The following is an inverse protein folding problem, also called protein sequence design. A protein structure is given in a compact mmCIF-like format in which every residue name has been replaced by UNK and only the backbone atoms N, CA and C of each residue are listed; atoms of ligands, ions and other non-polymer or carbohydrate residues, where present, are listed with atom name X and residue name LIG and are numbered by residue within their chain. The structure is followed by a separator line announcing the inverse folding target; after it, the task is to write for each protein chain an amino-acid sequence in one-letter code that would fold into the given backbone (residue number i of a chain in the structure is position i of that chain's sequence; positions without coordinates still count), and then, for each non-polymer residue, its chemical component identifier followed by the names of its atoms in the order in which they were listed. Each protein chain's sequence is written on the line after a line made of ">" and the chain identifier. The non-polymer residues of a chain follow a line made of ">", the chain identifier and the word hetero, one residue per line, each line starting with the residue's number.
data_IF_729437311599
#
_entry.id   IF_729437311599
#
_cell.length_a   1.000
_cell.length_b   1.000
_cell.length_c   1.000
_cell.angle_alpha   90.00
_cell.angle_beta   90.00
_cell.angle_gamma   90.00
#
_symmetry.space_group_name_H-M   'P 1'
#
loop_
_entity.id
_entity.type
_entity.pdbx_description
1 polymer ?
#
# COMPACT_ATOMS: atom_id res chain seq x y z
N UNK A 1 -1.61 4.93 46.50
CA UNK A 1 -2.16 3.84 46.08
C UNK A 1 -3.12 4.09 44.39
N UNK A 2 -4.01 5.07 44.53
CA UNK A 2 -4.93 5.23 43.49
C UNK A 2 -4.39 5.85 42.28
N UNK A 3 -3.22 6.87 42.63
CA UNK A 3 -2.19 7.54 41.79
C UNK A 3 -0.98 5.97 40.91
N UNK A 4 -0.82 5.06 41.37
CA UNK A 4 0.24 4.34 40.91
C UNK A 4 -0.92 3.07 40.27
N UNK A 5 -2.01 3.08 40.74
CA UNK A 5 -2.72 2.15 39.96
C UNK A 5 -3.14 2.85 38.35
N UNK A 6 -3.50 4.00 38.36
CA UNK A 6 -3.96 4.78 37.05
C UNK A 6 -2.36 4.52 35.97
N UNK A 7 -1.33 4.90 36.51
CA UNK A 7 0.01 4.88 36.22
C UNK A 7 -0.06 3.70 35.81
N UNK A 8 -0.12 2.31 36.52
CA UNK A 8 0.14 0.98 36.18
C UNK A 8 -1.01 0.78 34.53
N UNK A 9 -2.28 0.91 34.73
CA UNK A 9 -3.17 1.07 33.26
C UNK A 9 -3.00 1.67 32.65
N UNK A 10 -1.87 2.79 32.26
CA UNK A 10 -2.01 3.77 31.17
C UNK A 10 -0.10 2.94 30.83
N UNK A 11 0.68 2.13 31.48
CA UNK A 11 1.27 1.39 31.20
C UNK A 11 0.78 0.10 30.60
N UNK A 12 0.07 -0.47 30.90
CA UNK A 12 -0.97 -1.37 29.84
C UNK A 12 -1.33 -1.39 28.77
N UNK A 13 -2.06 -0.11 28.75
CA UNK A 13 -2.49 0.41 27.18
C UNK A 13 -1.86 0.85 25.94
N UNK A 14 -0.49 1.43 26.79
CA UNK A 14 0.85 2.20 25.95
C UNK A 14 1.61 0.62 25.15
N UNK A 15 1.27 -0.91 25.50
CA UNK A 15 1.70 -1.93 24.66
C UNK A 15 0.73 -1.83 23.37
N UNK A 16 -0.31 -1.50 23.79
CA UNK A 16 -1.86 -2.14 23.09
C UNK A 16 -1.69 -0.73 21.85
N UNK A 17 -1.19 0.24 22.08
CA UNK A 17 -1.57 1.35 20.74
C UNK A 17 0.36 1.47 19.85
N UNK A 18 1.04 0.61 20.86
CA UNK A 18 2.26 0.22 19.54
C UNK A 18 2.27 -0.63 18.82
N UNK A 19 1.11 -1.65 18.73
CA UNK A 19 0.60 -3.01 18.02
C UNK A 19 0.08 -2.40 16.53
N UNK A 20 -0.75 -1.21 16.75
CA UNK A 20 -1.93 -0.64 15.89
C UNK A 20 -0.71 -0.58 14.02
N UNK A 21 0.14 -0.84 14.10
CA UNK A 21 0.17 -0.97 12.49
C UNK A 21 -0.67 -1.60 11.53
N UNK A 22 -1.46 -1.07 11.16
CA UNK A 22 -2.50 -1.89 10.34
C UNK A 22 -1.79 -1.43 9.04
N UNK A 23 -1.15 -1.94 8.27
CA UNK A 23 -0.89 -2.23 7.05
C UNK A 23 -2.05 -3.03 6.72
N UNK A 24 -2.71 -2.55 5.35
CA UNK A 24 -3.37 -3.78 4.84
C UNK A 24 -2.46 -3.89 2.74
N UNK A 25 -2.50 -4.89 2.48
CA UNK A 25 -2.27 -5.86 1.57
C UNK A 25 -2.41 -6.02 0.79
N UNK A 26 -2.37 -5.60 -0.79
CA UNK A 26 -2.83 -6.10 -2.02
C UNK A 26 -2.46 -6.91 -2.92
N UNK A 27 -3.22 -8.44 -3.70
CA UNK A 27 -2.21 -8.93 -4.48
C UNK A 27 -3.05 -8.63 -5.74
N UNK A 28 -2.43 -8.38 -6.89
CA UNK A 28 -3.14 -8.16 -8.08
C UNK A 28 -2.44 -9.47 -8.86
N UNK A 29 -2.98 -9.93 -9.88
CA UNK A 29 -2.53 -10.77 -11.05
C UNK A 29 -3.24 -10.58 -12.15
N UNK A 30 -2.34 -11.12 -13.44
CA UNK A 30 -2.81 -10.95 -14.71
C UNK A 30 -2.79 -9.78 -14.86
N UNK A 31 -3.78 -9.04 -15.92
CA UNK A 31 -3.68 -8.01 -17.09
C UNK A 31 -2.53 -7.37 -17.80
N UNK A 32 -1.83 -5.79 -18.44
CA UNK A 32 -0.87 -5.89 -19.62
C UNK A 32 -0.19 -4.80 -18.78
N UNK A 33 1.02 -4.89 -18.43
CA UNK A 33 2.03 -3.74 -18.55
C UNK A 33 2.53 -3.12 -19.63
N UNK A 34 2.81 -2.36 -20.20
CA UNK A 34 2.97 -1.55 -20.80
C UNK A 34 4.20 -0.44 -21.27
N UNK A 35 5.25 -0.60 -21.45
CA UNK A 35 6.10 1.08 -21.14
C UNK A 35 6.73 1.33 -22.23
N UNK A 36 6.91 2.58 -22.60
CA UNK A 36 8.16 3.35 -23.26
C UNK A 36 8.74 4.44 -22.60
N UNK A 37 9.38 5.29 -23.72
CA UNK A 37 10.27 6.91 -23.05
C UNK A 37 9.06 7.39 -22.26
N UNK A 38 7.61 7.43 -22.28
CA UNK A 38 6.80 8.45 -21.93
C UNK A 38 6.24 7.83 -20.55
N UNK A 39 7.14 6.50 -19.62
CA UNK A 39 6.55 5.73 -18.72
C UNK A 39 5.91 4.13 -19.05
N UNK A 40 5.36 3.84 -17.85
CA UNK A 40 5.09 2.35 -17.64
C UNK A 40 3.30 2.71 -17.18
N UNK A 41 2.29 1.80 -17.96
CA UNK A 41 0.99 1.67 -17.38
C UNK A 41 0.81 0.25 -17.29
N UNK A 42 -0.46 -0.25 -16.26
CA UNK A 42 -0.43 -1.12 -16.40
C UNK A 42 -2.41 -0.92 -16.40
N UNK A 43 -2.94 -2.14 -16.67
CA UNK A 43 -4.29 -2.46 -17.24
C UNK A 43 -4.83 -3.83 -17.11
N UNK A 44 -5.84 -3.94 -17.00
CA UNK A 44 -6.81 -5.15 -16.98
C UNK A 44 -5.81 -6.08 -15.47
N UNK A 45 -5.61 -5.39 -14.89
CA UNK A 45 -5.11 -6.68 -13.58
C UNK A 45 -6.39 -6.56 -13.01
N UNK A 46 -6.51 -7.76 -12.31
CA UNK A 46 -7.16 -8.09 -11.36
C UNK A 46 -6.98 -7.89 -9.69
N UNK A 47 -7.67 -7.77 -9.03
CA UNK A 47 -7.24 -7.96 -7.36
C UNK A 47 -7.97 -9.44 -7.25
N UNK A 48 -6.76 -9.91 -6.57
CA UNK A 48 -7.04 -11.53 -6.44
C UNK A 48 -7.02 -11.37 -5.01
N UNK A 49 -6.28 -11.09 -4.06
CA UNK A 49 -5.83 -11.13 -2.73
C UNK A 49 -6.48 -9.41 -2.00
N UNK A 50 -6.73 -9.61 -0.92
CA UNK A 50 -7.03 -8.44 -0.04
C UNK A 50 -6.63 -8.79 1.18
N UNK A 51 -5.23 -8.48 2.41
CA UNK A 51 -4.93 -8.81 3.87
C UNK A 51 -5.34 -7.72 4.57
N UNK A 52 -6.35 -7.82 5.51
CA UNK A 52 -5.96 -6.67 6.79
C UNK A 52 -6.52 -7.19 8.05
N UNK A 53 -5.49 -6.91 8.90
CA UNK A 53 -5.71 -7.30 10.20
C UNK A 53 -5.23 -8.47 10.56
N UNK A 54 -4.53 -9.75 9.35
CA UNK A 54 -4.73 -10.87 9.57
C UNK A 54 -5.36 -11.77 9.10
N UNK A 55 -6.33 -11.29 8.44
CA UNK A 55 -7.37 -12.01 7.41
C UNK A 55 -7.28 -11.75 6.07
N UNK A 56 -7.17 -12.58 4.99
CA UNK A 56 -7.13 -12.73 4.15
C UNK A 56 -8.41 -13.13 3.21
N UNK A 57 -8.68 -12.32 2.55
CA UNK A 57 -9.78 -12.49 1.48
C UNK A 57 -8.81 -12.68 -0.18
N UNK A 58 -9.71 -13.76 -0.52
CA UNK A 58 -9.20 -14.45 -2.09
C UNK A 58 -10.45 -14.03 -2.59
N UNK A 59 -9.84 -13.99 -4.27
CA UNK A 59 -11.01 -14.07 -5.36
C UNK A 59 -10.94 -12.87 -6.31
N UNK A 60 -11.72 -12.99 -7.15
CA UNK A 60 -12.41 -11.51 -8.14
C UNK A 60 -12.35 -10.87 -7.40
N UNK A 61 -11.63 -9.94 -6.61
CA UNK A 61 -11.72 -8.69 -5.91
C UNK A 61 -12.05 -7.15 -6.37
N UNK A 62 -11.98 -6.93 -7.80
CA UNK A 62 -11.92 -5.98 -8.32
C UNK A 62 -10.73 -5.77 -9.18
N UNK A 63 -9.80 -4.55 -9.18
CA UNK A 63 -9.14 -4.22 -9.86
C UNK A 63 -8.21 -3.59 -9.34
N UNK A 64 -6.79 -3.58 -10.28
CA UNK A 64 -5.61 -2.62 -10.02
C UNK A 64 -5.22 -1.93 -11.17
N UNK A 65 -5.15 -0.58 -11.57
CA UNK A 65 -4.35 -0.17 -12.62
C UNK A 65 -3.53 1.13 -12.11
N UNK A 66 -2.67 1.51 -12.86
CA UNK A 66 -1.20 2.02 -12.82
C UNK A 66 -1.06 3.15 -13.88
N UNK A 67 -0.66 4.46 -14.00
CA UNK A 67 0.61 5.28 -14.56
C UNK A 67 1.98 5.34 -13.37
N UNK A 68 3.14 5.48 -13.85
CA UNK A 68 4.25 6.27 -13.72
C UNK A 68 4.59 7.61 -14.61
N UNK A 69 5.02 8.44 -14.15
CA UNK A 69 6.14 9.71 -14.55
C UNK A 69 6.94 8.89 -16.09
N UNK A 70 7.36 9.87 -17.07
CA UNK A 70 8.33 9.84 -17.97
C UNK A 70 9.61 9.13 -17.20
N UNK A 71 10.42 8.23 -18.59
CA UNK A 71 11.75 7.64 -18.05
C UNK A 71 12.58 8.37 -18.08
N UNK A 72 13.42 8.77 -16.96
CA UNK A 72 14.59 9.47 -16.53
C UNK A 72 15.79 8.93 -16.57
N UNK A 73 16.37 7.30 -16.43
CA UNK A 73 17.36 6.80 -16.46
C UNK A 73 16.86 5.39 -16.64
N UNK A 74 18.18 5.07 -17.40
CA UNK A 74 17.98 3.50 -17.61
C UNK A 74 17.61 3.17 -19.55
N UNK A 75 16.96 2.25 -19.08
CA UNK A 75 16.06 1.85 -20.22
C UNK A 75 15.30 0.79 -20.39
N UNK A 76 14.35 0.03 -20.47
CA UNK A 76 13.44 -0.93 -19.91
C UNK A 76 13.79 -2.51 -20.30
N UNK A 77 14.90 -2.36 -21.32
CA UNK A 77 15.25 -3.80 -20.95
C UNK A 77 16.39 -4.01 -20.32
N UNK A 78 17.30 -3.18 -19.57
CA UNK A 78 18.36 -3.31 -18.80
C UNK A 78 18.46 -2.84 -17.61
N UNK A 79 17.50 -2.22 -16.97
CA UNK A 79 16.72 -1.25 -15.92
C UNK A 79 16.38 0.30 -15.88
N UNK A 80 15.34 0.51 -15.44
CA UNK A 80 15.31 1.83 -16.03
C UNK A 80 14.48 2.50 -14.11
N UNK A 81 14.79 3.93 -14.38
CA UNK A 81 14.32 4.37 -13.24
C UNK A 81 13.22 5.83 -13.89
N UNK A 82 11.56 5.84 -13.27
CA UNK A 82 10.86 6.57 -14.17
C UNK A 82 10.61 8.08 -13.29
N UNK A 83 10.13 9.15 -13.21
CA UNK A 83 9.74 10.19 -12.42
C UNK A 83 8.48 9.44 -11.80
N UNK A 84 8.22 10.36 -10.69
CA UNK A 84 7.15 9.61 -9.55
C UNK A 84 6.04 10.98 -10.66
N UNK A 85 4.63 10.93 -9.96
CA UNK A 85 3.20 11.31 -10.26
C UNK A 85 2.62 10.01 -10.84
N UNK A 86 1.88 10.22 -11.96
CA UNK A 86 1.20 9.42 -12.83
C UNK A 86 -0.07 9.29 -12.27
N UNK A 87 -0.83 7.80 -12.08
CA UNK A 87 -1.70 7.49 -11.12
C UNK A 87 -1.59 5.99 -10.82
N UNK A 88 -2.57 5.89 -9.61
CA UNK A 88 -2.14 4.49 -9.15
C UNK A 88 -3.42 4.15 -8.29
N UNK A 89 -4.41 3.31 -8.95
CA UNK A 89 -6.00 3.36 -8.41
C UNK A 89 -5.96 1.54 -8.30
N UNK A 90 -6.53 1.47 -6.93
CA UNK A 90 -7.26 0.03 -6.53
C UNK A 90 -8.93 0.01 -6.39
N UNK A 91 -9.24 -0.61 -7.52
CA UNK A 91 -10.87 -0.27 -7.65
C UNK A 91 -11.58 -2.23 -6.92
N UNK A 92 -12.24 -2.29 -6.14
CA UNK A 92 -13.04 -2.95 -5.43
C UNK A 92 -14.15 -3.48 -6.48
N UNK A 93 -14.79 -4.51 -6.70
CA UNK A 93 -16.16 -4.80 -6.80
C UNK A 93 -17.15 -5.19 -6.21
N UNK A 94 -17.26 -5.07 -4.92
CA UNK A 94 -18.08 -5.39 -3.63
C UNK A 94 -18.43 -6.95 -3.71
N UNK A 95 -17.46 -8.05 -3.60
CA UNK A 95 -17.39 -9.11 -3.78
C UNK A 95 -16.50 -9.39 -2.11
N UNK A 96 -17.49 -10.30 -1.46
CA UNK A 96 -16.55 -10.86 -0.08
C UNK A 96 -16.25 -9.55 0.41
N UNK A 97 -17.17 -8.63 1.05
CA UNK A 97 -17.01 -7.95 2.05
C UNK A 97 -15.99 -6.41 1.25
N UNK A 98 -15.56 -6.39 0.53
CA UNK A 98 -14.54 -5.72 0.00
C UNK A 98 -15.30 -4.63 -0.81
N UNK A 99 -14.68 -3.27 -0.61
CA UNK A 99 -15.71 -1.77 -0.68
C UNK A 99 -16.13 -1.87 -2.64
N UNK A 100 -17.05 -1.50 -2.93
CA UNK A 100 -17.57 -1.10 -3.97
C UNK A 100 -17.29 -0.17 -4.50
N UNK A 101 -16.11 0.46 -5.49
CA UNK A 101 -15.61 1.51 -6.17
C UNK A 101 -14.14 1.66 -5.57
N UNK A 102 -13.62 2.99 -5.68
CA UNK A 102 -11.94 3.05 -5.35
C UNK A 102 -12.11 3.14 -3.48
N UNK A 103 -10.82 1.95 -3.47
CA UNK A 103 -10.69 1.71 -2.46
C UNK A 103 -9.28 2.43 -1.85
N UNK A 104 -8.68 2.99 -3.18
CA UNK A 104 -6.74 3.72 -3.07
C UNK A 104 -7.39 4.72 -4.63
N UNK A 105 -6.71 5.82 -4.40
CA UNK A 105 -6.50 6.28 -5.46
C UNK A 105 -5.37 7.56 -4.77
N UNK A 106 -4.54 7.17 -5.74
CA UNK A 106 -2.86 8.14 -5.91
C UNK A 106 -2.07 8.26 -6.42
N UNK A 107 -0.92 8.69 -6.33
CA UNK A 107 0.12 8.71 -7.26
C UNK A 107 1.40 7.76 -6.71
N UNK A 108 2.78 8.02 -7.73
CA UNK A 108 3.92 7.75 -7.04
C UNK A 108 4.40 8.68 -6.50
N UNK A 109 4.99 8.77 -5.09
CA UNK A 109 5.57 9.75 -4.53
C UNK A 109 7.18 10.65 -4.46
N UNK A 110 7.36 9.33 -5.59
CA UNK A 110 9.02 9.51 -5.90
C UNK A 110 9.26 8.55 -7.16
N UNK A 111 10.65 8.53 -7.15
CA UNK A 111 11.04 7.78 -8.59
C UNK A 111 10.53 6.07 -8.62
N UNK A 112 10.19 6.07 -9.23
CA UNK A 112 9.99 4.43 -9.60
C UNK A 112 11.21 3.46 -10.23
N UNK A 113 11.40 2.81 -9.89
CA UNK A 113 12.54 1.63 -10.08
C UNK A 113 11.88 0.45 -11.00
N UNK A 114 12.79 0.00 -12.27
CA UNK A 114 12.85 -1.10 -12.79
C UNK A 114 13.79 -1.91 -12.68
N UNK A 115 13.96 -2.84 -12.27
CA UNK A 115 15.27 -3.65 -12.13
C UNK A 115 14.82 -4.98 -12.71
N UNK A 116 16.06 -5.03 -13.66
CA UNK A 116 16.03 -6.85 -14.22
C UNK A 116 17.39 -7.28 -13.49
N UNK A 117 16.61 -8.67 -13.04
CA UNK A 117 17.51 -9.88 -12.77
C UNK A 117 17.44 -10.96 -14.01
N UNK A 118 18.42 -11.39 -14.34
CA UNK A 118 18.88 -12.34 -15.33
C UNK A 118 19.36 -13.87 -14.21
N UNK A 119 18.35 -14.64 -14.25
CA UNK A 119 18.57 -16.14 -13.74
C UNK A 119 19.53 -17.04 -13.99
N UNK A 120 19.39 -18.07 -13.37
CA UNK A 120 20.78 -19.16 -13.72
C UNK A 120 20.29 -19.60 -14.71
N UNK A 121 18.72 -19.90 -15.17
CA UNK A 121 18.11 -20.52 -16.39
C UNK A 121 18.14 -19.58 -17.54
N UNK A 122 18.93 -18.39 -17.15
CA UNK A 122 19.18 -17.46 -18.34
C UNK A 122 17.25 -16.76 -18.74
N UNK A 123 16.55 -16.83 -18.29
CA UNK A 123 15.73 -15.90 -18.46
C UNK A 123 15.49 -14.35 -17.59
N UNK A 124 14.77 -13.78 -17.32
CA UNK A 124 15.01 -12.31 -16.98
C UNK A 124 13.62 -12.12 -16.46
N UNK A 125 13.97 -11.36 -14.96
CA UNK A 125 12.70 -11.29 -14.00
C UNK A 125 12.83 -9.65 -14.40
N UNK A 126 11.88 -9.09 -14.03
CA UNK A 126 11.86 -7.42 -13.86
C UNK A 126 10.80 -7.82 -12.66
N UNK A 127 11.65 -6.29 -11.72
CA UNK A 127 10.55 -5.76 -10.41
C UNK A 127 10.33 -4.35 -10.81
N UNK A 128 9.19 -3.76 -10.69
CA UNK A 128 8.78 -2.56 -10.31
C UNK A 128 8.75 -2.32 -9.23
N UNK A 129 9.05 -1.06 -8.68
CA UNK A 129 8.93 -0.94 -7.17
C UNK A 129 8.87 0.94 -7.28
N UNK A 130 8.20 1.22 -6.46
CA UNK A 130 7.50 2.86 -6.20
C UNK A 130 6.97 2.63 -4.69
N UNK A 131 7.35 4.19 -4.16
CA UNK A 131 6.61 4.34 -3.08
C UNK A 131 5.36 5.33 -3.63
N UNK A 132 4.00 4.88 -2.70
CA UNK A 132 2.94 6.13 -3.16
C UNK A 132 2.10 6.74 -2.01
N UNK A 133 1.63 7.66 -2.54
CA UNK A 133 0.58 8.94 -1.67
C UNK A 133 -0.37 8.82 -2.49
N UNK A 134 -1.43 8.94 -1.82
CA UNK A 134 -2.73 9.03 -1.88
C UNK A 134 -4.39 8.96 -0.68
N UNK A 135 -5.27 8.45 -1.56
CA UNK A 135 -6.36 8.67 -0.26
C UNK A 135 -7.32 7.97 -0.20
N UNK A 136 -7.82 7.12 0.85
CA UNK A 136 -8.20 5.65 0.76
C UNK A 136 -10.04 6.13 0.96
N UNK A 137 -10.52 4.84 0.66
CA UNK A 137 -11.87 5.13 0.61
C UNK A 137 -12.71 5.78 1.94
N UNK A 138 -12.00 5.83 2.90
CA UNK A 138 -12.75 6.21 3.81
C UNK A 138 -12.15 7.82 4.02
N UNK A 139 -11.76 8.53 3.11
CA UNK A 139 -11.10 10.15 3.30
C UNK A 139 -9.76 10.00 3.43
N UNK A 140 -9.09 8.72 4.09
CA UNK A 140 -8.11 9.32 5.03
C UNK A 140 -6.96 9.66 4.30
N UNK A 141 -5.87 10.02 4.33
CA UNK A 141 -4.68 10.53 3.35
C UNK A 141 -3.59 9.25 3.64
N UNK A 142 -3.21 8.66 2.71
CA UNK A 142 -2.01 7.58 2.93
C UNK A 142 -0.88 8.38 2.39
N UNK A 143 0.52 7.97 3.11
CA UNK A 143 1.63 8.44 2.59
C UNK A 143 2.70 7.38 3.13
N UNK A 144 3.62 6.58 2.19
CA UNK A 144 4.09 5.45 2.65
C UNK A 144 3.68 4.21 2.37
N UNK A 145 2.61 4.23 1.63
CA UNK A 145 2.28 3.06 0.71
C UNK A 145 3.34 2.59 -0.38
N UNK A 146 3.92 1.31 -0.39
CA UNK A 146 5.01 0.59 -1.34
C UNK A 146 4.12 -0.31 -2.34
N UNK A 147 3.89 -0.27 -3.79
CA UNK A 147 4.14 -1.00 -4.64
C UNK A 147 5.34 -1.91 -4.87
N UNK A 148 5.27 -3.17 -4.86
CA UNK A 148 6.14 -4.47 -5.86
C UNK A 148 5.39 -5.08 -7.09
N UNK A 149 5.69 -4.87 -8.33
CA UNK A 149 5.33 -5.88 -9.67
C UNK A 149 6.42 -6.41 -10.06
N UNK A 150 6.29 -7.75 -9.82
CA UNK A 150 7.07 -8.63 -10.60
C UNK A 150 6.41 -9.08 -12.11
N UNK A 151 7.53 -9.20 -13.03
CA UNK A 151 7.45 -10.01 -14.31
C UNK A 151 8.02 -11.18 -14.93
N UNK A 152 8.14 -12.14 -15.62
CA UNK A 152 9.01 -12.65 -16.42
C UNK A 152 8.90 -12.74 -17.61
N UNK A 153 9.81 -12.44 -18.30
CA UNK A 153 9.69 -12.07 -19.79
C UNK A 153 10.43 -13.58 -20.53
N UNK A 154 11.11 -14.44 -19.74
CA UNK A 154 11.61 -15.83 -20.16
C UNK A 154 12.65 -15.24 -20.99
N UNK A 155 13.08 -15.84 -22.08
CA UNK A 155 15.04 -15.61 -22.20
C UNK A 155 14.64 -14.20 -23.11
N UNK A 156 13.96 -13.19 -23.50
CA UNK A 156 13.84 -11.93 -24.22
C UNK A 156 13.80 -10.79 -23.53
N UNK A 157 14.02 -9.67 -23.85
CA UNK A 157 14.33 -8.89 -22.87
C UNK A 157 13.08 -7.95 -22.86
N UNK A 158 12.84 -6.98 -21.89
CA UNK A 158 10.94 -6.83 -21.73
C UNK A 158 11.23 -5.41 -23.41
N UNK A 159 10.40 -6.08 -23.89
CA UNK A 159 10.36 -4.96 -25.29
C UNK A 159 8.76 -4.68 -25.41
N UNK A 160 8.61 -3.88 -24.49
CA UNK A 160 7.49 -2.23 -24.65
C UNK A 160 5.71 -2.75 -24.03
N UNK A 161 5.80 -4.18 -24.17
CA UNK A 161 4.70 -4.99 -23.50
C UNK A 161 4.79 -6.18 -23.16
N UNK A 162 3.92 -6.43 -21.71
CA UNK A 162 3.99 -8.10 -21.18
C UNK A 162 2.67 -7.96 -20.43
N UNK A 163 2.55 -9.27 -19.93
CA UNK A 163 1.36 -9.92 -19.18
C UNK A 163 2.22 -10.06 -18.19
N UNK A 164 1.66 -8.93 -16.69
CA UNK A 164 2.13 -9.52 -15.13
C UNK A 164 2.19 -10.66 -14.84
N UNK A 165 2.91 -11.27 -13.81
CA UNK A 165 2.44 -12.54 -12.90
C UNK A 165 2.18 -12.11 -11.84
N UNK A 166 2.62 -11.64 -11.25
CA UNK A 166 1.40 -10.73 -9.66
C UNK A 166 2.19 -9.70 -9.22
N UNK A 167 1.39 -8.89 -8.55
CA UNK A 167 2.18 -7.53 -8.00
C UNK A 167 1.27 -7.65 -6.42
N UNK A 168 2.54 -7.03 -5.66
CA UNK A 168 1.63 -6.67 -4.39
C UNK A 168 1.77 -5.60 -3.82
N UNK A 169 1.01 -4.64 -2.72
CA UNK A 169 1.09 -3.15 -2.84
C UNK A 169 0.62 -3.17 -1.16
N UNK A 170 1.32 -3.17 -0.29
CA UNK A 170 1.34 -2.10 0.46
C UNK A 170 0.66 -1.13 1.52
N UNK A 171 -0.14 -0.96 2.02
CA UNK A 171 -1.06 0.34 2.26
C UNK A 171 -0.64 0.30 3.63
N UNK A 172 0.01 1.34 4.48
CA UNK A 172 0.06 1.70 5.32
C UNK A 172 -1.15 3.01 6.03
N UNK A 173 -2.16 2.50 6.48
CA UNK A 173 -3.68 3.28 6.34
C UNK A 173 -3.16 3.74 7.92
N UNK A 174 -3.43 4.91 8.34
CA UNK A 174 -3.22 5.86 9.33
C UNK A 174 -4.42 5.42 10.32
N UNK A 175 -4.05 5.12 11.61
CA UNK A 175 -5.14 4.30 12.53
C UNK A 175 -6.99 5.13 12.27
N UNK A 176 -7.61 4.18 12.60
CA UNK A 176 -9.29 4.92 12.30
C UNK A 176 -9.09 4.87 14.14
N UNK A 177 -8.95 6.35 14.44
CA UNK A 177 -9.68 7.40 15.46
C UNK A 177 -9.02 6.80 16.88
N UNK A 178 -8.58 5.38 16.97
CA UNK A 178 -8.03 4.69 18.15
C UNK A 178 -7.24 5.60 19.16
N UNK A 179 -6.19 6.17 18.30
CA UNK A 179 -5.12 7.25 19.20
C UNK A 179 -6.00 8.02 19.40
N UNK A 180 -6.55 9.00 18.65
CA UNK A 180 -7.54 10.19 19.20
C UNK A 180 -8.42 9.63 20.56
N UNK A 181 -8.84 8.79 20.35
CA UNK A 181 -9.83 8.48 21.60
C UNK A 181 -9.03 8.10 22.53
N UNK A 182 -8.19 7.41 22.50
CA UNK A 182 -7.19 7.13 23.98
C UNK A 182 -6.83 8.73 24.25
N UNK A 183 -6.39 9.69 23.25
CA UNK A 183 -6.07 10.87 23.82
C UNK A 183 -6.89 11.50 24.42
N UNK A 184 -7.89 11.44 23.98
CA UNK A 184 -9.47 12.09 24.45
C UNK A 184 -9.59 11.62 25.98
N UNK A 185 -9.58 10.44 25.29
CA UNK A 185 -9.76 9.36 26.70
C UNK A 185 -9.08 9.30 28.38
N UNK A 186 -7.56 9.91 27.75
CA UNK A 186 -7.13 10.14 28.82
C UNK A 186 -6.71 11.70 29.11
N UNK A 187 -7.15 12.94 28.56
CA UNK A 187 -7.12 13.69 28.76
C UNK A 187 -8.68 14.01 29.53
N UNK A 188 -9.92 13.22 29.48
CA UNK A 188 -11.11 13.28 30.06
C UNK A 188 -10.66 12.29 31.61
N UNK A 189 -10.12 11.53 32.15
CA UNK A 189 -9.67 11.17 32.65
C UNK A 189 -8.36 12.00 33.55
N UNK A 190 -8.10 12.59 32.98
CA UNK A 190 -7.17 13.51 33.87
C UNK A 190 -7.85 14.88 34.09
N UNK A 191 -8.86 15.22 33.69
CA UNK A 191 -9.82 15.96 34.15
C UNK A 191 -10.98 15.52 35.22
N UNK A 192 -11.29 14.55 35.25
CA UNK A 192 -11.96 13.82 36.39
C UNK A 192 -10.94 13.87 37.94
N UNK A 193 -9.85 13.55 37.56
CA UNK A 193 -8.59 13.38 38.57
C UNK A 193 -8.07 14.85 38.79
N UNK A 194 -8.49 15.61 38.17
CA UNK A 194 -8.13 17.08 38.47
C UNK A 194 -9.32 17.91 39.65
N UNK A 195 -10.63 17.87 38.98
CA UNK A 195 -11.77 18.10 39.75
C UNK A 195 -11.87 17.29 40.95
N UNK A 196 -11.39 16.14 41.22
CA UNK A 196 -11.39 15.19 43.07
C UNK A 196 -10.32 15.84 43.31
N UNK A 197 -8.99 16.43 43.38
CA UNK A 197 -7.71 17.18 43.93
C UNK A 197 -8.13 18.24 44.70
N UNK A 198 -9.42 18.60 43.89
CA UNK A 198 -9.87 20.31 44.16
C UNK A 198 -11.03 20.36 45.45
N UNK A 199 -11.45 19.13 45.50
CA UNK A 199 -12.18 18.91 46.45
C UNK A 199 -11.92 18.10 47.28
#
# INVERSE_FOLDING_TARGET
>A
MKRMMLLFLLALALPMAAFANNSVDFTNAGGTLSGSSAGMSLSGSTLIAFGSGGVITTGNLGTMAFSTGALTGGNLQMGATFAGGGSFTITGNGTNGVHNGAIFSGTFSGPVTWTLVTLANGTHNYTLSGALTGTWFSGSTVNGATVQLTINTGKGFFNGSTSISSGDTNIVVPEPGSLTLLGTGLVGLAGVIRRKLKV
#
